data_IF_072364116423
#
_entry.id   IF_072364116423
#
_cell.length_a   1.000
_cell.length_b   1.000
_cell.length_c   1.000
_cell.angle_alpha   90.00
_cell.angle_beta   90.00
_cell.angle_gamma   90.00
#
_symmetry.space_group_name_H-M   'P 1'
#
loop_
_entity.id
_entity.type
_entity.pdbx_description
1 polymer ?
#
# COMPACT_ATOMS: atom_id res chain seq x y z
N UNK A 1 26.34 13.95 6.88
CA UNK A 1 25.91 14.94 7.42
C UNK A 1 24.37 14.80 7.05
N UNK A 2 23.85 14.45 7.94
CA UNK A 2 22.24 14.68 7.74
C UNK A 2 21.52 15.78 6.88
N UNK A 3 21.21 15.91 5.95
CA UNK A 3 20.51 17.38 5.28
C UNK A 3 19.31 17.88 5.46
N UNK A 4 18.93 17.75 6.93
CA UNK A 4 17.47 17.77 6.96
C UNK A 4 16.34 17.26 6.66
N UNK A 5 16.73 16.01 6.21
CA UNK A 5 15.51 15.16 5.41
C UNK A 5 15.03 14.50 7.16
N UNK A 6 13.98 14.42 7.08
CA UNK A 6 12.66 13.71 8.58
C UNK A 6 12.86 12.58 7.50
N UNK A 7 12.88 11.28 8.60
CA UNK A 7 11.68 10.03 8.15
C UNK A 7 10.64 9.81 8.53
N UNK A 8 9.78 8.97 7.51
CA UNK A 8 8.49 8.88 7.49
C UNK A 8 8.14 8.75 9.40
N UNK A 9 8.94 7.82 9.72
CA UNK A 9 8.69 7.28 11.18
C UNK A 9 8.56 8.80 12.05
N UNK A 10 9.68 9.39 11.99
CA UNK A 10 10.41 10.30 12.78
C UNK A 10 9.13 11.89 12.64
N UNK A 11 8.62 11.83 11.38
CA UNK A 11 7.28 13.00 10.89
C UNK A 11 6.43 12.65 11.29
N UNK A 12 6.01 11.27 11.22
CA UNK A 12 4.61 10.37 12.14
C UNK A 12 4.48 10.35 13.76
N UNK A 13 6.00 10.79 13.98
CA UNK A 13 5.79 10.69 15.42
C UNK A 13 5.49 11.96 15.98
N UNK A 14 5.94 13.12 15.03
CA UNK A 14 5.62 14.28 15.37
C UNK A 14 4.73 15.00 15.07
N UNK A 15 3.87 14.44 14.01
CA UNK A 15 2.66 15.12 13.09
C UNK A 15 1.67 14.50 13.68
N UNK A 16 1.58 12.92 13.37
CA UNK A 16 0.60 11.83 13.97
C UNK A 16 0.06 11.56 12.17
N UNK A 17 0.43 12.51 11.62
CA UNK A 17 -0.06 12.36 10.06
C UNK A 17 0.91 12.88 8.97
N UNK A 18 0.87 12.42 7.72
CA UNK A 18 1.20 12.65 6.94
C UNK A 18 0.50 12.51 5.42
N UNK A 19 0.84 13.68 4.31
CA UNK A 19 0.32 13.35 2.95
C UNK A 19 1.11 13.44 2.20
N UNK A 20 1.74 12.38 0.97
CA UNK A 20 2.92 12.42 0.13
C UNK A 20 2.20 11.75 -1.25
N UNK A 21 3.04 12.21 -2.16
CA UNK A 21 2.80 11.92 -3.54
C UNK A 21 3.22 10.26 -3.61
N UNK A 22 2.26 9.47 -4.65
CA UNK A 22 2.36 8.52 -4.97
C UNK A 22 3.44 8.48 -5.99
N UNK A 23 4.67 7.48 -5.57
CA UNK A 23 5.96 7.04 -6.14
C UNK A 23 5.83 5.39 -6.88
N UNK A 24 6.13 5.55 -8.59
CA UNK A 24 5.88 4.09 -8.52
C UNK A 24 4.32 3.42 -9.32
N UNK A 25 3.90 2.28 -10.02
CA UNK A 25 3.55 1.77 -10.25
C UNK A 25 2.43 0.28 -9.55
N UNK A 26 3.10 0.40 -8.80
CA UNK A 26 2.72 -1.03 -7.46
C UNK A 26 1.19 -0.31 -7.05
N UNK A 27 0.72 0.62 -6.91
CA UNK A 27 -0.51 0.88 -6.62
C UNK A 27 -1.78 1.13 -7.58
N UNK A 28 -1.39 1.12 -8.89
CA UNK A 28 -2.19 1.30 -10.00
C UNK A 28 -3.45 -0.04 -9.55
N UNK A 29 -4.63 0.38 -10.28
CA UNK A 29 -5.29 1.52 -10.34
C UNK A 29 -5.78 3.02 -9.40
N UNK A 30 -5.77 2.03 -8.44
CA UNK A 30 -6.10 3.16 -7.16
C UNK A 30 -5.68 4.27 -7.01
N UNK A 31 -3.86 4.18 -6.73
CA UNK A 31 -3.26 5.39 -6.99
C UNK A 31 -2.09 5.65 -8.36
N UNK A 32 -2.04 6.82 -8.64
CA UNK A 32 -1.47 7.03 -10.33
C UNK A 32 0.16 7.58 -9.64
N UNK A 33 1.04 7.69 -10.05
CA UNK A 33 1.98 8.03 -10.17
C UNK A 33 2.50 9.26 -10.44
N UNK A 34 2.78 10.10 -9.69
CA UNK A 34 3.27 11.84 -9.87
C UNK A 34 1.49 12.50 -10.00
N UNK A 35 0.76 11.75 -9.64
CA UNK A 35 -0.34 12.91 -9.51
C UNK A 35 -1.39 12.51 -8.24
N UNK A 36 -1.51 11.33 -8.13
CA UNK A 36 -2.32 10.77 -6.31
C UNK A 36 -1.24 11.16 -5.15
N UNK A 37 -2.41 11.47 -4.19
CA UNK A 37 -1.70 11.45 -2.95
C UNK A 37 -2.38 10.41 -1.96
N UNK A 38 -1.87 9.90 -1.06
CA UNK A 38 -2.24 9.00 -0.18
C UNK A 38 -1.79 10.36 1.53
N UNK A 39 -2.58 9.99 2.08
CA UNK A 39 -2.43 10.35 3.74
C UNK A 39 -2.44 9.08 4.67
N UNK A 40 -1.13 9.20 5.66
CA UNK A 40 -0.77 8.19 6.28
C UNK A 40 -1.11 8.45 7.54
N UNK A 41 -1.90 7.75 8.84
CA UNK A 41 -1.59 7.62 9.98
C UNK A 41 -0.89 6.78 10.88
N UNK A 42 0.30 7.13 11.61
CA UNK A 42 0.88 6.25 12.65
C UNK A 42 -0.21 5.17 13.02
N UNK A 43 0.93 4.14 12.61
CA UNK A 43 0.31 2.83 13.06
C UNK A 43 0.21 2.54 14.57
N UNK A 44 -1.05 2.47 15.11
CA UNK A 44 -1.39 2.12 16.60
C UNK A 44 -1.18 0.83 17.08
N UNK A 45 -0.83 0.74 18.22
CA UNK A 45 -0.62 -0.58 19.15
C UNK A 45 -1.67 -1.97 18.77
N UNK A 46 -2.43 -1.79 17.87
CA UNK A 46 -3.63 -2.78 17.52
C UNK A 46 -2.38 -3.19 16.37
N UNK A 47 -3.27 -4.47 15.75
CA UNK A 47 -3.27 -4.61 13.97
C UNK A 47 -3.64 -4.31 13.35
N UNK A 48 -3.21 -4.48 12.24
CA UNK A 48 -3.74 -4.18 11.00
C UNK A 48 -4.53 -5.34 10.61
N UNK A 49 -5.36 -4.95 9.68
CA UNK A 49 -6.43 -5.37 8.95
C UNK A 49 -6.59 -6.00 7.80
N UNK A 50 -6.91 -7.11 7.00
CA UNK A 50 -6.68 -7.14 5.75
C UNK A 50 -7.82 -6.19 4.95
N UNK A 51 -7.02 -5.69 3.68
CA UNK A 51 -7.66 -5.08 2.90
C UNK A 51 -6.84 -3.03 3.61
N UNK A 52 -6.44 -3.24 4.41
CA UNK A 52 -5.70 -1.97 4.92
C UNK A 52 -4.35 -1.76 3.80
N UNK A 53 -3.90 -0.52 3.26
CA UNK A 53 -3.11 -0.16 2.71
C UNK A 53 -1.71 0.26 4.05
N UNK A 54 -0.89 0.09 4.26
CA UNK A 54 0.65 0.21 4.69
C UNK A 54 1.57 0.73 3.86
N UNK A 55 2.15 1.58 4.52
CA UNK A 55 3.50 1.96 4.51
C UNK A 55 4.55 1.22 5.34
N UNK A 56 5.74 0.66 4.98
CA UNK A 56 6.31 -1.06 5.28
C UNK A 56 7.94 -0.39 5.28
N UNK A 57 8.63 -0.72 6.06
CA UNK A 57 9.97 -0.38 5.95
C UNK A 57 10.81 -1.73 5.02
N UNK A 58 11.57 -1.30 3.92
CA UNK A 58 12.11 -2.62 3.42
C UNK A 58 13.67 -2.33 3.68
N UNK A 59 14.33 -3.15 4.32
CA UNK A 59 16.00 -2.74 4.24
C UNK A 59 16.55 -2.70 3.30
N UNK A 60 17.72 -2.36 3.41
CA UNK A 60 18.39 -1.13 3.91
C UNK A 60 17.62 0.07 3.68
N UNK A 61 17.18 0.84 3.05
CA UNK A 61 16.58 2.26 2.86
C UNK A 61 15.30 2.30 2.36
N UNK A 62 14.42 1.40 1.73
CA UNK A 62 13.22 1.59 1.04
C UNK A 62 11.90 1.56 2.05
N UNK A 63 10.65 2.29 1.67
CA UNK A 63 9.72 2.53 1.94
C UNK A 63 8.54 1.95 0.77
N UNK A 64 8.07 1.05 1.35
CA UNK A 64 6.38 0.43 -0.09
C UNK A 64 5.42 1.16 0.71
N UNK A 65 4.41 1.14 -0.34
CA UNK A 65 3.11 1.27 0.01
C UNK A 65 2.11 0.41 -0.66
N UNK A 66 1.55 -0.76 -0.34
CA UNK A 66 0.92 -2.07 -0.66
C UNK A 66 0.00 -2.06 0.70
N UNK A 67 -0.85 -2.99 -0.01
CA UNK A 67 -2.23 -3.89 1.12
C UNK A 67 -1.84 -4.98 1.63
N UNK A 68 -2.51 -5.33 2.84
CA UNK A 68 -2.87 -6.13 3.38
C UNK A 68 -3.50 -7.43 2.63
N UNK A 69 -2.91 -8.84 2.65
CA UNK A 69 -4.05 -9.67 1.52
C UNK A 69 -4.50 -10.53 2.81
N UNK A 70 -3.38 -10.76 3.85
CA UNK A 70 -3.73 -11.33 4.71
C UNK A 70 -2.72 -10.90 6.21
N UNK A 71 -3.60 -11.01 7.32
CA UNK A 71 -2.82 -11.11 8.78
C UNK A 71 -2.59 -12.48 9.32
N UNK A 72 -1.36 -12.94 9.71
CA UNK A 72 -0.91 -13.55 10.28
C UNK A 72 -0.77 -13.84 11.70
N UNK A 73 -0.90 -14.49 12.82
CA UNK A 73 -0.23 -14.25 14.04
C UNK A 73 0.71 -13.53 14.41
N UNK A 74 1.77 -13.65 13.90
CA UNK A 74 3.45 -13.04 13.93
C UNK A 74 3.77 -11.56 12.95
N UNK A 75 3.08 -12.31 11.39
CA UNK A 75 3.16 -11.33 10.06
C UNK A 75 2.31 -10.66 9.72
N UNK A 76 2.48 -10.08 8.31
CA UNK A 76 1.20 -10.37 7.16
C UNK A 76 1.67 -10.30 6.27
N UNK A 77 0.68 -10.72 5.18
CA UNK A 77 1.13 -10.51 3.73
C UNK A 77 0.79 -9.81 2.84
N UNK A 78 1.41 -8.95 2.26
CA UNK A 78 0.87 -7.90 1.45
C UNK A 78 1.56 -8.02 -0.08
N UNK A 79 0.72 -7.51 -0.38
CA UNK A 79 0.40 -7.22 -1.97
C UNK A 79 0.12 -6.26 -2.64
N UNK A 80 0.73 -5.19 -3.49
CA UNK A 80 0.31 -3.97 -4.28
C UNK A 80 -0.87 -4.15 -5.18
N UNK A 81 -1.41 -2.89 -5.39
CA UNK A 81 -2.74 -3.67 -6.07
C UNK A 81 -2.08 -4.03 -7.52
N UNK A 82 -1.41 -3.60 -7.83
CA UNK A 82 -0.70 -3.76 -9.26
C UNK A 82 0.60 -4.50 -9.49
N UNK A 83 0.49 -5.42 -8.36
CA UNK A 83 1.77 -6.55 -8.19
C UNK A 83 1.22 -8.02 -8.31
N UNK A 84 2.53 -8.76 -9.00
CA UNK A 84 1.91 -9.99 -9.43
C UNK A 84 2.71 -11.16 -8.03
N UNK A 85 3.23 -10.74 -7.27
CA UNK A 85 4.49 -11.59 -6.01
C UNK A 85 3.85 -11.05 -5.09
N UNK A 86 3.04 -11.80 -4.12
CA UNK A 86 3.15 -12.02 -2.50
C UNK A 86 4.17 -11.38 -1.57
N UNK A 87 4.40 -10.87 -0.72
CA UNK A 87 5.39 -10.45 0.58
C UNK A 87 5.11 -10.75 1.52
N UNK A 88 5.76 -11.60 2.42
CA UNK A 88 5.89 -12.87 3.35
C UNK A 88 6.74 -12.16 4.32
N UNK A 89 6.21 -12.31 5.86
CA UNK A 89 7.31 -12.20 6.76
C UNK A 89 7.22 -10.48 6.93
N UNK A 90 6.59 -9.67 6.89
CA UNK A 90 6.33 -7.73 7.15
C UNK A 90 5.24 -8.14 8.68
N UNK A 91 6.26 -7.49 9.33
CA UNK A 91 5.95 -7.82 10.97
C UNK A 91 5.23 -6.45 11.25
N UNK A 92 4.64 -6.26 12.35
CA UNK A 92 4.27 -4.98 12.93
C UNK A 92 5.41 -3.85 13.53
N UNK A 93 6.00 -4.59 13.60
CA UNK A 93 7.79 -3.31 13.37
C UNK A 93 7.96 -2.68 12.54
N UNK A 94 7.33 -3.61 11.40
CA UNK A 94 8.00 -2.78 9.90
C UNK A 94 7.06 -1.89 9.30
N UNK A 95 6.15 -1.61 9.75
CA UNK A 95 5.01 -0.88 9.40
C UNK A 95 4.75 0.12 10.04
N UNK A 96 5.30 1.55 9.24
CA UNK A 96 5.78 2.93 9.60
C UNK A 96 4.26 3.53 9.91
N UNK A 97 3.23 3.26 9.13
CA UNK A 97 2.32 4.22 8.98
C UNK A 97 0.52 3.24 8.11
N UNK A 98 -0.35 3.60 8.31
CA UNK A 98 -1.39 3.36 7.41
C UNK A 98 -2.40 3.81 6.87
N UNK A 99 -2.88 3.58 5.61
CA UNK A 99 -3.38 4.68 4.82
C UNK A 99 -4.92 5.23 5.14
N UNK A 100 -5.58 7.00 5.41
CA UNK A 100 -6.58 6.58 6.03
C UNK A 100 -7.48 7.11 4.80
N UNK A 101 -6.66 8.08 3.58
CA UNK A 101 -7.21 9.13 3.00
C UNK A 101 -6.21 8.92 1.82
N UNK A 102 -7.23 8.98 0.72
CA UNK A 102 -6.25 9.46 -0.70
C UNK A 102 -6.90 10.60 -1.36
N UNK A 103 -5.61 11.06 -2.61
CA UNK A 103 -6.81 11.98 -3.70
C UNK A 103 -6.40 11.28 -4.56
N UNK A 104 -7.34 10.88 -5.66
CA UNK A 104 -7.43 10.43 -7.03
C UNK A 104 -8.22 11.13 -8.08
N UNK A 105 -7.24 11.30 -8.93
CA UNK A 105 -8.22 12.56 -10.37
C UNK A 105 -8.51 13.93 -9.53
N UNK A 106 -7.98 14.43 -8.55
CA UNK A 106 -7.76 15.29 -7.84
C UNK A 106 -9.31 15.62 -6.67
N UNK A 107 -9.71 14.41 -6.85
CA UNK A 107 -10.80 13.81 -5.34
C UNK A 107 -10.26 13.17 -4.43
N UNK A 108 -10.77 13.45 -3.32
CA UNK A 108 -10.19 13.18 -1.73
C UNK A 108 -11.37 12.03 -1.75
N UNK A 109 -10.65 11.11 -1.16
CA UNK A 109 -11.40 9.69 -0.84
C UNK A 109 -10.95 9.25 0.55
N UNK A 110 -11.86 8.74 1.66
CA UNK A 110 -11.65 8.17 2.80
C UNK A 110 -11.72 6.59 2.50
N UNK A 111 -11.05 5.76 3.46
CA UNK A 111 -10.62 4.67 3.80
C UNK A 111 -12.01 3.96 3.65
N UNK A 112 -12.93 4.99 4.76
CA UNK A 112 -14.07 4.60 5.27
C UNK A 112 -15.27 5.25 4.13
N UNK A 113 -14.96 5.73 2.88
CA UNK A 113 -15.70 5.65 2.30
C UNK A 113 -16.72 4.27 1.62
N UNK A 114 -17.97 4.06 1.27
CA UNK A 114 -18.76 2.82 0.68
C UNK A 114 -18.19 2.28 -0.47
N UNK A 115 -17.59 3.70 -1.39
CA UNK A 115 -17.02 3.48 -2.54
C UNK A 115 -15.79 2.57 -2.77
N UNK A 116 -15.00 3.29 -1.63
CA UNK A 116 -13.45 2.48 -1.57
C UNK A 116 -13.40 1.13 -0.99
N UNK A 117 -14.75 1.25 0.07
CA UNK A 117 -14.58 -0.19 0.39
C UNK A 117 -14.90 -1.27 -0.82
N UNK A 118 -15.99 -0.98 -1.16
CA UNK A 118 -16.33 -2.17 -2.68
C UNK A 118 -14.48 -2.42 -3.55
N UNK A 119 -14.41 -1.21 -3.82
CA UNK A 119 -13.25 -1.23 -4.26
C UNK A 119 -11.97 -2.41 -3.67
N UNK A 120 -11.85 -1.87 -2.28
CA UNK A 120 -10.79 -2.94 -1.77
C UNK A 120 -11.35 -4.37 -1.73
N UNK A 121 -12.46 -4.49 -1.66
CA UNK A 121 -13.42 -6.02 -1.05
C UNK A 121 -13.12 -6.78 -2.60
N UNK A 122 -13.70 -6.40 -3.63
CA UNK A 122 -13.74 -6.82 -4.88
C UNK A 122 -12.14 -7.14 -5.00
N UNK A 123 -10.84 -6.22 -5.23
CA UNK A 123 -9.27 -6.39 -5.37
C UNK A 123 -9.08 -7.71 -4.56
N UNK A 124 -10.00 -7.86 -3.46
CA UNK A 124 -9.24 -9.04 -2.33
C UNK A 124 -9.68 -9.98 -3.34
N UNK A 125 -10.97 -9.90 -3.40
CA UNK A 125 -11.68 -10.86 -4.03
C UNK A 125 -11.17 -11.80 -5.02
N UNK A 126 -10.73 -11.03 -5.75
CA UNK A 126 -10.56 -11.33 -7.18
C UNK A 126 -8.75 -11.30 -7.68
N UNK A 127 -8.15 -11.38 -6.36
CA UNK A 127 -6.48 -11.62 -6.50
C UNK A 127 -5.51 -12.61 -7.79
N UNK A 128 -6.31 -14.00 -6.92
CA UNK A 128 -6.21 -14.87 -8.27
C UNK A 128 -6.29 -14.77 -9.30
N UNK A 129 -7.55 -13.86 -9.70
CA UNK A 129 -7.77 -13.69 -10.76
C UNK A 129 -7.25 -12.79 -11.84
N UNK A 130 -7.06 -11.74 -10.94
CA UNK A 130 -6.04 -10.49 -11.80
C UNK A 130 -4.88 -11.02 -11.75
N UNK A 131 -4.03 -11.92 -11.01
CA UNK A 131 -2.46 -12.47 -11.91
C UNK A 131 -2.68 -13.22 -12.58
N UNK A 132 -3.55 -14.13 -12.46
CA UNK A 132 -3.47 -14.90 -13.49
C UNK A 132 -3.94 -14.99 -15.02
N UNK A 133 -4.39 -13.43 -15.12
CA UNK A 133 -4.69 -13.18 -16.21
C UNK A 133 -3.28 -11.92 -16.90
N UNK A 134 -2.67 -11.36 -15.86
CA UNK A 134 -1.68 -10.60 -16.10
C UNK A 134 -0.45 -11.62 -16.45
N UNK A 135 -0.23 -12.72 -15.93
CA UNK A 135 1.00 -13.90 -15.88
C UNK A 135 0.32 -14.49 -17.59
N UNK A 136 -1.05 -14.66 -18.08
CA UNK A 136 -1.46 -14.65 -19.38
C UNK A 136 -0.94 -13.87 -20.03
N UNK A 137 -1.40 -12.63 -20.11
CA UNK A 137 -1.14 -11.42 -20.91
C UNK A 137 0.28 -11.59 -21.38
N UNK A 138 1.42 -11.45 -20.09
CA UNK A 138 3.20 -11.79 -20.28
C UNK A 138 3.31 -12.59 -20.84
N UNK A 139 2.77 -13.94 -20.36
CA UNK A 139 2.72 -14.91 -21.32
C UNK A 139 2.78 -14.80 -23.05
N UNK A 140 1.85 -14.47 -23.43
CA UNK A 140 1.57 -13.81 -24.81
C UNK A 140 2.78 -12.97 -25.58
N UNK A 141 2.86 -11.98 -25.06
CA UNK A 141 4.01 -10.98 -25.38
C UNK A 141 5.17 -11.55 -25.28
N UNK A 142 5.69 -12.88 -25.18
CA UNK A 142 6.67 -13.67 -24.84
C UNK A 142 6.48 -14.72 -25.81
N UNK A 143 5.84 -15.12 -26.56
CA UNK A 143 5.55 -16.05 -27.03
C UNK A 143 5.13 -15.64 -28.53
N UNK A 144 4.68 -14.69 -28.95
CA UNK A 144 3.79 -14.32 -29.83
C UNK A 144 4.90 -12.40 -30.46
#
# INVERSE_FOLDING_TARGET
>A
MNNGAVSFEDYLAEHGSLTYSNVGVSMLPLLRQGRDLFTLEKKGPGRCRVGDVVLYRCPPDRYVLHRVVEVRPDDYVILGDNCLSREYGITDADIVGVMTAFVHNGREHRVTDPGYRLYSSLWLRTEGLRIFLKKGRRWLRRHL
#
